data_IF_641200599620
#
_entry.id   IF_641200599620
#
_cell.length_a   1.000
_cell.length_b   1.000
_cell.length_c   1.000
_cell.angle_alpha   90.00
_cell.angle_beta   90.00
_cell.angle_gamma   90.00
#
_symmetry.space_group_name_H-M   'P 1'
#
loop_
_entity.id
_entity.type
_entity.pdbx_description
1 polymer ?
#
# COMPACT_ATOMS: atom_id res chain seq x y z
N UNK A 1 -0.30 14.22 15.24
CA UNK A 1 -1.41 14.37 15.22
C UNK A 1 -2.14 13.84 16.67
N UNK A 2 -2.29 14.01 17.11
CA UNK A 2 -3.75 13.90 18.25
C UNK A 2 -4.99 13.41 18.07
N UNK A 3 -5.54 11.98 17.65
CA UNK A 3 -6.62 11.04 17.46
C UNK A 3 -7.33 11.01 18.91
N UNK A 4 -8.67 11.41 18.60
CA UNK A 4 -9.81 10.86 20.08
C UNK A 4 -10.25 9.36 19.80
N UNK A 5 -9.00 8.23 19.69
CA UNK A 5 -9.56 6.67 19.28
C UNK A 5 -8.80 6.15 20.42
N UNK A 6 -9.50 4.70 20.66
CA UNK A 6 -8.46 3.72 21.26
C UNK A 6 -7.31 2.83 20.32
N UNK A 7 -7.48 3.13 19.14
CA UNK A 7 -6.77 3.06 18.30
C UNK A 7 -5.40 3.51 18.61
N UNK A 8 -4.18 2.19 17.78
CA UNK A 8 -2.93 3.17 18.02
C UNK A 8 -2.63 2.48 16.23
N UNK A 9 -2.25 3.78 15.45
CA UNK A 9 -2.20 3.68 14.21
C UNK A 9 -0.34 3.61 13.92
N UNK A 10 -0.20 2.95 13.03
CA UNK A 10 1.56 2.60 12.80
C UNK A 10 1.18 2.76 11.06
N UNK A 11 2.49 3.53 10.79
CA UNK A 11 2.07 3.83 9.16
C UNK A 11 3.55 3.00 8.92
N UNK A 12 3.45 2.14 7.66
CA UNK A 12 4.67 1.36 7.54
C UNK A 12 4.60 1.20 5.85
N UNK A 13 5.78 0.38 5.58
CA UNK A 13 6.22 0.49 4.06
C UNK A 13 7.68 -0.67 4.15
N UNK A 14 7.84 -1.81 3.20
CA UNK A 14 8.38 -2.99 2.71
C UNK A 14 9.12 -2.84 1.49
N UNK A 15 10.96 -3.10 1.54
CA UNK A 15 11.57 -3.54 0.22
C UNK A 15 11.52 -4.52 0.66
N UNK A 16 11.68 -4.99 -0.83
CA UNK A 16 11.32 -6.87 -0.85
C UNK A 16 12.99 -7.32 -2.11
N UNK A 17 12.40 -8.49 -2.20
CA UNK A 17 13.67 -9.11 -3.33
C UNK A 17 13.19 -9.47 -4.71
N UNK A 18 11.89 -9.02 -4.58
CA UNK A 18 10.84 -8.78 -5.89
C UNK A 18 9.76 -8.81 -5.80
N UNK A 19 9.00 -9.14 -7.06
CA UNK A 19 7.10 -9.33 -7.05
C UNK A 19 6.89 -10.57 -6.84
N UNK A 20 7.10 -11.49 -7.13
CA UNK A 20 7.10 -13.13 -6.98
C UNK A 20 6.16 -13.18 -5.90
N UNK A 21 5.43 -14.13 -6.09
CA UNK A 21 4.98 -15.26 -5.17
C UNK A 21 6.36 -15.57 -3.52
N UNK A 22 6.89 -15.97 -4.59
CA UNK A 22 8.38 -16.61 -3.69
C UNK A 22 9.40 -15.37 -3.15
N UNK A 23 9.33 -13.98 -3.31
CA UNK A 23 10.07 -13.42 -3.18
C UNK A 23 9.64 -12.61 -1.71
N UNK A 24 10.73 -12.09 -0.80
CA UNK A 24 10.58 -11.53 0.49
C UNK A 24 11.27 -10.29 0.90
N UNK A 25 11.04 -10.03 2.45
CA UNK A 25 11.35 -8.65 2.98
C UNK A 25 12.68 -8.70 2.90
N UNK A 26 13.53 -7.85 2.43
CA UNK A 26 14.62 -7.19 2.74
C UNK A 26 14.69 -5.85 3.88
N UNK A 27 13.81 -4.85 3.58
CA UNK A 27 13.67 -4.10 4.70
C UNK A 27 11.86 -3.80 4.75
N UNK A 28 11.95 -3.43 6.25
CA UNK A 28 10.82 -3.09 7.33
C UNK A 28 10.83 -1.50 7.67
N UNK A 29 9.86 -0.62 7.30
CA UNK A 29 10.11 0.75 8.33
C UNK A 29 8.86 0.58 8.86
N UNK A 30 8.30 0.87 9.80
CA UNK A 30 6.87 1.62 10.42
C UNK A 30 6.91 2.65 12.01
N UNK A 31 6.51 3.28 11.80
CA UNK A 31 6.33 4.48 12.67
C UNK A 31 4.79 4.37 13.46
N UNK A 32 4.53 4.63 14.70
CA UNK A 32 3.24 4.85 15.80
C UNK A 32 3.35 6.81 15.53
N UNK A 33 1.75 7.08 14.86
CA UNK A 33 1.61 8.18 14.13
C UNK A 33 1.64 9.17 15.22
N UNK A 34 1.79 8.78 16.29
CA UNK A 34 1.75 9.68 17.88
C UNK A 34 3.33 9.92 18.14
N UNK A 35 4.40 9.00 17.96
CA UNK A 35 5.60 8.93 17.84
C UNK A 35 6.52 9.46 17.00
N UNK A 36 8.25 10.35 17.44
CA UNK A 36 8.41 10.64 16.61
C UNK A 36 9.77 9.76 16.05
N UNK A 37 9.99 8.72 16.73
CA UNK A 37 11.10 7.30 16.24
C UNK A 37 10.54 6.41 15.36
N UNK A 38 11.04 6.29 14.45
CA UNK A 38 10.95 4.96 13.47
C UNK A 38 11.97 4.12 13.17
N UNK A 39 11.27 2.78 13.52
CA UNK A 39 12.24 1.56 13.30
C UNK A 39 12.51 1.43 11.65
N UNK A 40 13.40 0.83 11.48
CA UNK A 40 13.70 1.09 10.34
C UNK A 40 15.19 0.17 9.88
N UNK A 41 15.08 -1.76 9.79
CA UNK A 41 15.71 -2.25 9.90
C UNK A 41 15.61 -3.25 8.28
N UNK A 42 17.21 -3.60 8.01
CA UNK A 42 17.33 -4.14 6.99
C UNK A 42 17.27 -5.96 7.61
N UNK A 43 17.62 -6.67 6.52
CA UNK A 43 16.87 -7.96 6.62
C UNK A 43 17.72 -8.82 5.77
N UNK A 44 18.29 -9.58 6.11
CA UNK A 44 19.36 -10.66 5.15
C UNK A 44 18.16 -11.75 4.49
N UNK A 45 17.48 -11.64 3.62
CA UNK A 45 16.31 -12.21 2.77
C UNK A 45 17.16 -13.87 1.96
N UNK A 46 16.51 -14.86 2.51
CA UNK A 46 16.58 -15.99 2.39
C UNK A 46 17.03 -16.25 0.32
N UNK A 47 17.05 -15.17 -0.25
CA UNK A 47 16.76 -15.22 -1.65
C UNK A 47 17.62 -14.23 -2.23
N UNK A 48 17.86 -14.32 -3.24
CA UNK A 48 18.99 -12.63 -3.80
C UNK A 48 17.66 -11.62 -4.24
N UNK A 49 18.57 -10.60 -3.76
CA UNK A 49 17.37 -9.34 -4.18
C UNK A 49 17.76 -9.30 -5.94
N UNK A 50 16.87 -9.09 -6.58
CA UNK A 50 16.82 -8.96 -7.86
C UNK A 50 17.29 -7.55 -8.53
N UNK A 51 17.86 -7.76 -9.62
CA UNK A 51 18.54 -6.54 -9.90
C UNK A 51 17.65 -5.51 -10.32
N UNK A 52 16.39 -5.65 -10.67
CA UNK A 52 15.55 -5.02 -10.88
C UNK A 52 14.68 -4.43 -9.41
N UNK A 53 14.59 -4.89 -8.49
CA UNK A 53 14.50 -4.72 -7.23
C UNK A 53 15.73 -3.47 -6.47
N UNK A 54 16.85 -4.48 -6.73
CA UNK A 54 17.76 -2.84 -6.49
C UNK A 54 17.92 -1.66 -7.17
N UNK A 55 17.48 -1.77 -8.29
CA UNK A 55 17.51 -0.45 -8.88
C UNK A 55 16.61 0.08 -8.41
N UNK A 56 15.45 -0.25 -7.81
CA UNK A 56 14.43 0.47 -7.36
C UNK A 56 14.57 1.24 -5.94
N UNK A 57 14.66 0.00 -4.60
CA UNK A 57 14.93 0.23 -3.81
C UNK A 57 16.55 0.78 -3.23
N UNK A 58 17.63 0.19 -3.93
CA UNK A 58 19.16 0.58 -3.96
C UNK A 58 19.46 -0.40 -2.47
N UNK A 59 18.69 -0.99 -2.16
CA UNK A 59 19.14 -2.20 -0.64
C UNK A 59 20.09 -3.29 -2.01
N UNK A 60 21.24 -3.35 -1.62
CA UNK A 60 22.32 -4.52 -2.32
C UNK A 60 22.16 -5.55 -1.14
N UNK A 61 22.84 -6.53 -2.15
CA UNK A 61 23.31 -8.04 -1.12
C UNK A 61 24.18 -7.91 -0.06
N UNK A 62 25.13 -7.05 -0.34
CA UNK A 62 26.82 -6.19 0.44
C UNK A 62 25.65 -5.46 1.82
N UNK A 63 24.86 -5.13 1.86
CA UNK A 63 23.71 -4.27 2.56
C UNK A 63 23.75 -5.24 3.96
N UNK A 64 23.01 -6.06 2.85
CA UNK A 64 22.03 -7.08 4.17
C UNK A 64 22.95 -8.91 4.72
N UNK A 65 24.25 -8.48 3.70
CA UNK A 65 24.68 -10.16 4.06
C UNK A 65 24.89 -10.40 6.03
N UNK A 66 24.97 -9.55 6.47
CA UNK A 66 25.60 -9.40 8.28
C UNK A 66 24.17 -9.14 8.29
N UNK A 67 23.12 -9.05 8.36
CA UNK A 67 21.91 -8.91 9.08
C UNK A 67 21.41 -10.31 9.22
N UNK A 68 20.30 -10.45 10.24
CA UNK A 68 19.83 -11.62 10.40
C UNK A 68 18.49 -11.71 9.50
N UNK A 69 18.14 -13.17 9.00
CA UNK A 69 16.93 -13.34 8.76
C UNK A 69 15.76 -12.58 9.42
N UNK A 70 14.74 -12.22 8.53
CA UNK A 70 13.64 -11.72 9.06
C UNK A 70 12.99 -12.29 10.70
N UNK A 71 12.88 -13.35 10.40
CA UNK A 71 12.43 -14.22 11.50
C UNK A 71 12.97 -14.46 12.76
N UNK A 72 14.51 -14.07 12.79
CA UNK A 72 15.52 -15.11 13.82
C UNK A 72 16.12 -13.50 14.08
N UNK A 73 15.27 -12.01 13.72
CA UNK A 73 15.61 -10.72 14.06
C UNK A 73 15.22 -10.62 15.75
N UNK A 74 16.22 -9.92 16.50
CA UNK A 74 15.38 -9.97 18.12
C UNK A 74 14.22 -8.79 17.84
N UNK A 75 13.85 -8.35 17.30
CA UNK A 75 12.68 -7.70 17.13
C UNK A 75 11.65 -7.98 16.37
N UNK A 76 11.58 -9.54 15.93
CA UNK A 76 10.31 -10.22 15.22
C UNK A 76 9.42 -9.70 16.09
N UNK A 77 9.44 -10.46 17.44
CA UNK A 77 8.43 -10.50 18.14
C UNK A 77 7.52 -9.13 18.63
N UNK A 78 8.33 -8.00 18.62
CA UNK A 78 7.89 -6.99 18.65
C UNK A 78 7.32 -6.37 17.65
N UNK A 79 7.63 -6.88 16.58
CA UNK A 79 7.18 -6.39 15.27
C UNK A 79 5.89 -7.31 14.90
N UNK A 80 5.98 -8.04 15.58
CA UNK A 80 4.30 -9.52 15.05
C UNK A 80 3.87 -8.39 16.36
N UNK A 81 3.92 -8.27 17.86
CA UNK A 81 2.89 -7.95 18.24
C UNK A 81 2.33 -6.79 17.48
N UNK A 82 3.34 -5.32 17.22
CA UNK A 82 2.40 -4.69 16.69
C UNK A 82 1.80 -4.53 15.23
N UNK A 83 1.78 -5.61 14.20
CA UNK A 83 1.11 -5.88 13.22
C UNK A 83 -0.86 -6.68 13.60
N UNK A 84 -0.62 -7.96 14.62
CA UNK A 84 -1.06 -8.71 15.06
C UNK A 84 -2.12 -8.25 16.00
N UNK A 85 -1.70 -7.35 16.50
CA UNK A 85 -3.12 -6.57 17.52
C UNK A 85 -4.08 -6.11 16.69
N UNK A 86 -5.21 -6.28 17.52
CA UNK A 86 -6.69 -5.99 17.35
C UNK A 86 -6.78 -4.03 18.02
N UNK A 87 -5.75 -3.78 18.65
CA UNK A 87 -5.83 -2.50 18.96
C UNK A 87 -5.10 -1.62 18.02
N UNK A 88 -4.32 -2.47 17.00
CA UNK A 88 -3.31 -1.34 16.70
C UNK A 88 -4.06 -1.50 14.65
N UNK A 89 -4.24 -0.46 14.11
CA UNK A 89 -4.19 -0.07 13.04
C UNK A 89 -3.01 0.40 11.87
N UNK A 90 -2.54 -0.60 10.87
CA UNK A 90 -1.42 -0.62 10.03
C UNK A 90 -1.96 0.08 8.59
N UNK A 91 -0.77 1.04 8.57
CA UNK A 91 -1.22 2.24 7.04
C UNK A 91 -0.15 1.62 6.07
N UNK A 92 -0.28 1.02 5.44
CA UNK A 92 0.26 1.43 3.67
C UNK A 92 -0.54 1.77 2.47
N UNK A 93 0.42 2.22 1.65
CA UNK A 93 0.12 2.47 0.28
C UNK A 93 -0.19 1.59 -0.92
N UNK A 94 -0.91 0.91 -1.35
CA UNK A 94 -1.45 -0.36 -1.94
C UNK A 94 -0.62 -1.66 -1.01
N UNK A 95 -1.47 -1.23 0.18
CA UNK A 95 -0.74 -2.36 1.19
C UNK A 95 -0.87 -3.95 0.84
N UNK A 96 -2.35 -4.36 0.19
CA UNK A 96 -2.26 -5.53 -0.19
C UNK A 96 -0.47 -6.44 -0.18
N UNK A 97 0.18 -5.56 -1.25
CA UNK A 97 1.50 -6.44 -1.07
C UNK A 97 2.29 -6.07 -0.01
N UNK A 98 2.19 -5.27 0.67
CA UNK A 98 3.04 -5.54 1.66
C UNK A 98 2.89 -6.15 2.93
N UNK A 99 1.50 -6.60 3.07
CA UNK A 99 0.83 -7.33 4.04
C UNK A 99 0.88 -8.77 3.42
N UNK A 100 1.10 -8.80 2.18
CA UNK A 100 1.36 -10.23 1.78
C UNK A 100 2.78 -10.38 2.21
N UNK A 101 3.67 -9.67 1.99
CA UNK A 101 5.54 -10.00 2.53
C UNK A 101 5.25 -10.39 3.66
N UNK A 102 4.39 -9.48 4.52
CA UNK A 102 4.78 -9.48 6.31
C UNK A 102 3.62 -11.12 6.30
N UNK A 103 2.91 -11.43 5.73
CA UNK A 103 2.26 -13.02 5.55
C UNK A 103 3.11 -14.00 5.46
N UNK A 104 4.11 -13.80 4.58
CA UNK A 104 5.55 -15.03 4.45
C UNK A 104 6.28 -15.07 5.11
N UNK A 105 6.39 -13.97 6.02
CA UNK A 105 6.75 -13.71 7.56
C UNK A 105 6.41 -14.11 8.90
N UNK A 106 5.20 -14.80 8.75
CA UNK A 106 4.39 -15.54 9.34
C UNK A 106 3.81 -14.36 10.39
N UNK A 107 3.32 -13.36 9.80
CA UNK A 107 2.61 -11.81 10.49
C UNK A 107 1.28 -11.90 9.81
N UNK A 108 0.13 -11.80 10.62
CA UNK A 108 -0.71 -11.38 9.92
C UNK A 108 -1.38 -10.00 10.34
N UNK A 109 -1.26 -9.40 9.45
CA UNK A 109 -2.16 -7.51 9.77
C UNK A 109 -3.69 -7.80 10.03
N UNK A 110 -4.21 -7.29 11.20
CA UNK A 110 -5.45 -7.46 11.41
C UNK A 110 -6.39 -6.41 11.12
N UNK A 111 -6.01 -4.64 11.59
CA UNK A 111 -6.69 -3.87 10.82
C UNK A 111 -6.14 -2.90 10.21
N UNK A 112 -6.02 -3.42 8.92
CA UNK A 112 -5.37 -2.83 7.59
C UNK A 112 -6.13 -1.39 6.67
N UNK A 113 -5.35 -0.31 7.19
CA UNK A 113 -5.97 0.99 5.89
C UNK A 113 -4.99 0.87 4.88
N UNK A 114 -5.27 0.67 3.28
CA UNK A 114 -4.69 0.84 1.93
C UNK A 114 -5.31 2.26 1.50
N UNK A 115 -4.15 3.45 1.99
CA UNK A 115 -4.44 4.97 1.24
C UNK A 115 -4.70 4.67 -0.12
N UNK A 116 -4.35 3.80 -1.12
CA UNK A 116 -4.05 4.21 -2.59
C UNK A 116 -6.13 3.79 -2.90
N UNK A 117 -6.86 2.88 -1.45
CA UNK A 117 -7.98 2.45 -1.71
C UNK A 117 -8.67 4.05 -1.64
N UNK A 118 -8.23 4.54 -0.53
CA UNK A 118 -8.72 5.57 0.38
C UNK A 118 -8.85 6.85 -1.09
N UNK A 119 -7.77 6.95 -1.44
CA UNK A 119 -7.12 7.94 -2.66
C UNK A 119 -8.38 7.62 -3.48
N UNK A 120 -8.48 6.56 -4.26
CA UNK A 120 -9.59 6.13 -5.33
C UNK A 120 -10.73 6.22 -5.09
N UNK A 121 -11.03 5.93 -3.70
CA UNK A 121 -13.01 6.31 -3.16
C UNK A 121 -13.11 8.18 -2.99
N UNK A 122 -12.02 9.22 -2.57
CA UNK A 122 -12.20 10.46 -2.36
C UNK A 122 -11.70 11.05 -3.92
N UNK A 123 -11.79 10.36 -5.41
CA UNK A 123 -11.40 10.57 -6.54
C UNK A 123 -12.15 9.77 -7.61
N UNK A 124 -13.34 9.98 -7.40
CA UNK A 124 -14.26 9.10 -7.94
C UNK A 124 -14.08 9.68 -9.65
N UNK A 125 -14.19 11.26 -9.59
CA UNK A 125 -13.98 12.21 -11.32
C UNK A 125 -12.91 11.29 -11.76
N UNK A 126 -11.67 10.67 -10.78
CA UNK A 126 -10.26 11.03 -11.82
C UNK A 126 -9.42 11.97 -11.97
N UNK A 127 -9.80 12.50 -10.94
CA UNK A 127 -9.33 14.49 -11.23
C UNK A 127 -7.82 14.43 -11.01
N UNK A 128 -7.32 13.36 -10.47
CA UNK A 128 -5.64 12.72 -9.80
C UNK A 128 -5.49 12.13 -11.40
N UNK A 129 -4.27 12.55 -11.80
CA UNK A 129 -3.83 11.64 -12.64
C UNK A 129 -3.13 10.17 -12.49
N UNK A 130 -2.47 9.97 -11.35
CA UNK A 130 -1.80 8.71 -11.21
C UNK A 130 -2.05 9.15 -9.23
N UNK A 131 -2.48 8.05 -8.63
CA UNK A 131 -2.37 7.65 -7.38
C UNK A 131 -1.27 6.95 -6.80
N UNK A 132 -0.32 6.76 -7.48
CA UNK A 132 0.65 6.44 -6.72
C UNK A 132 1.44 7.37 -5.61
N UNK A 133 2.18 6.33 -4.58
CA UNK A 133 3.13 7.27 -3.29
C UNK A 133 3.50 8.76 -3.84
N UNK A 134 4.63 8.60 -5.00
CA UNK A 134 5.39 9.31 -5.29
C UNK A 134 4.98 10.48 -6.29
N UNK A 135 3.66 10.22 -7.10
CA UNK A 135 2.93 11.19 -7.64
C UNK A 135 2.34 12.45 -6.56
N UNK A 136 1.90 11.34 -5.87
CA UNK A 136 0.62 12.47 -4.81
C UNK A 136 2.00 12.93 -3.53
N UNK A 137 2.73 12.75 -3.58
CA UNK A 137 3.80 13.62 -3.28
C UNK A 137 4.16 14.42 -3.60
N UNK A 138 4.41 14.80 -4.23
CA UNK A 138 4.71 16.11 -5.21
C UNK A 138 3.17 17.06 -5.48
N UNK A 139 2.63 16.26 -6.20
CA UNK A 139 1.09 17.00 -6.23
C UNK A 139 0.21 17.57 -5.26
N UNK A 140 0.58 16.65 -3.94
CA UNK A 140 0.18 17.33 -2.90
C UNK A 140 0.90 18.12 -1.84
N UNK A 141 2.64 18.29 -2.29
CA UNK A 141 3.52 18.84 -1.64
C UNK A 141 3.42 18.30 -0.50
N UNK A 142 3.24 16.51 -0.03
CA UNK A 142 3.77 16.46 1.34
C UNK A 142 5.10 16.45 2.12
N UNK A 143 6.11 16.40 1.22
CA UNK A 143 7.24 16.85 2.37
C UNK A 143 7.84 18.12 2.15
N UNK A 144 6.76 18.76 1.99
CA UNK A 144 7.07 20.67 2.69
C UNK A 144 8.08 20.75 3.80
N UNK A 145 6.95 19.84 4.77
CA UNK A 145 7.29 20.26 6.34
C UNK A 145 8.46 18.90 6.87
N UNK A 146 8.97 18.43 5.88
CA UNK A 146 9.92 17.39 6.31
C UNK A 146 11.68 17.85 6.09
N UNK A 147 12.02 18.10 7.16
CA UNK A 147 13.40 18.97 7.21
C UNK A 147 14.71 18.23 6.38
N UNK A 148 14.49 16.61 6.62
CA UNK A 148 15.42 15.79 6.13
C UNK A 148 15.49 15.59 4.78
N UNK A 149 16.25 15.50 3.98
CA UNK A 149 16.13 14.59 2.22
C UNK A 149 15.28 13.34 2.67
N UNK A 150 14.83 12.50 1.79
CA UNK A 150 13.58 11.93 1.57
C UNK A 150 14.24 11.36 -0.11
N UNK A 151 14.62 10.10 0.20
CA UNK A 151 14.83 9.28 -1.27
C UNK A 151 13.35 8.46 -1.31
N UNK A 152 13.19 8.21 -2.13
CA UNK A 152 12.08 7.80 -3.15
C UNK A 152 12.46 6.27 -2.80
N UNK A 153 11.48 5.71 -2.64
CA UNK A 153 11.64 3.85 -2.70
C UNK A 153 13.14 3.39 -1.44
N UNK A 154 12.69 3.91 -0.70
CA UNK A 154 13.86 3.95 0.74
C UNK A 154 12.32 4.04 1.94
N UNK A 155 12.20 2.35 2.76
CA UNK A 155 10.95 2.30 3.05
C UNK A 155 10.64 3.50 4.43
N UNK A 156 11.82 4.03 4.92
CA UNK A 156 11.80 5.23 6.27
C UNK A 156 11.63 6.39 5.39
N UNK A 157 12.18 7.03 4.19
CA UNK A 157 11.00 7.69 3.33
C UNK A 157 9.99 8.10 3.45
N UNK A 158 9.49 6.33 2.85
CA UNK A 158 7.83 6.74 2.07
C UNK A 158 6.66 6.20 3.27
N UNK A 159 7.63 5.85 4.63
CA UNK A 159 6.71 5.76 5.42
C UNK A 159 6.15 7.24 6.26
N UNK A 160 7.43 8.64 5.97
CA UNK A 160 7.22 9.87 6.62
C UNK A 160 6.48 10.49 5.09
N UNK A 161 6.66 10.41 4.06
CA UNK A 161 5.45 10.63 2.94
C UNK A 161 3.95 10.44 3.28
N UNK A 162 3.97 8.77 3.44
CA UNK A 162 2.50 8.29 3.86
C UNK A 162 2.07 8.97 4.78
N UNK A 163 2.66 8.82 6.03
CA UNK A 163 2.05 9.63 7.34
C UNK A 163 1.27 10.70 6.88
N UNK A 164 2.21 11.70 6.19
CA UNK A 164 1.33 13.36 5.59
C UNK A 164 0.16 12.42 5.08
N UNK A 165 0.41 11.69 3.81
CA UNK A 165 -0.82 11.87 3.01
C UNK A 165 -1.94 11.44 3.85
N UNK A 166 -1.50 10.28 4.81
CA UNK A 166 -2.62 9.31 5.80
C UNK A 166 -3.42 10.34 6.59
N UNK A 167 -2.55 11.39 7.31
CA UNK A 167 -3.59 12.58 8.19
C UNK A 167 -4.05 13.71 7.02
N UNK A 168 -3.75 13.70 5.64
CA UNK A 168 -4.43 14.68 5.11
C UNK A 168 -5.90 13.77 4.52
N UNK A 169 -5.88 12.29 3.92
CA UNK A 169 -6.65 11.60 3.75
C UNK A 169 -8.12 11.42 5.04
N UNK A 170 -7.13 11.14 6.56
CA UNK A 170 -8.38 11.15 7.60
C UNK A 170 -8.70 12.02 7.37
N UNK A 171 -8.24 13.40 7.33
CA UNK A 171 -9.00 15.08 7.93
C UNK A 171 -9.92 15.15 6.82
N UNK A 172 -10.09 14.70 5.10
CA UNK A 172 -11.09 14.77 4.76
C UNK A 172 -12.34 13.74 4.69
N UNK A 173 -11.39 12.63 5.26
CA UNK A 173 -12.83 11.41 5.43
C UNK A 173 -13.94 12.03 7.05
N UNK A 174 -13.16 12.65 7.65
CA UNK A 174 -13.80 12.87 9.10
C UNK A 174 -14.53 14.39 8.54
N UNK A 175 -14.79 14.73 7.50
CA UNK A 175 -15.77 15.51 7.57
C UNK A 175 -16.82 15.28 7.70
N UNK A 176 -17.37 13.86 7.29
CA UNK A 176 -18.48 13.19 6.58
C UNK A 176 -18.63 11.38 8.02
N UNK A 177 -17.72 12.35 8.78
CA UNK A 177 -17.98 11.14 10.08
C UNK A 177 -18.26 11.76 11.40
N UNK A 178 -19.16 11.23 12.29
CA UNK A 178 -19.03 11.77 13.51
C UNK A 178 -17.95 11.91 14.78
N UNK A 179 -17.22 10.73 14.43
CA UNK A 179 -15.87 10.66 15.29
C UNK A 179 -14.69 10.46 14.45
N UNK A 180 -13.21 9.93 15.04
CA UNK A 180 -12.18 9.80 14.46
C UNK A 180 -12.47 8.14 14.64
N UNK A 181 -12.46 7.10 15.69
CA UNK A 181 -13.10 6.02 15.76
C UNK A 181 -14.29 5.59 14.44
N UNK A 182 -14.80 6.44 14.40
CA UNK A 182 -16.16 5.95 12.85
C UNK A 182 -15.46 5.99 12.06
N UNK A 183 -14.44 7.32 11.63
CA UNK A 183 -13.89 7.28 10.35
C UNK A 183 -12.57 6.14 9.93
N UNK A 184 -11.96 5.98 10.89
CA UNK A 184 -11.21 4.86 11.01
C UNK A 184 -11.49 3.94 10.51
N UNK A 185 -12.78 3.25 11.51
CA UNK A 185 -13.70 1.67 10.81
C UNK A 185 -14.06 1.66 9.59
N UNK A 186 -14.41 3.24 9.28
CA UNK A 186 -14.78 3.32 7.86
C UNK A 186 -13.91 3.28 6.93
N UNK A 187 -12.32 3.70 7.19
CA UNK A 187 -11.43 3.96 6.09
C UNK A 187 -10.92 2.20 5.99
N UNK A 188 -10.73 1.31 7.10
CA UNK A 188 -10.77 0.06 7.12
C UNK A 188 -11.34 -0.68 6.69
N UNK A 189 -12.86 -0.68 6.55
CA UNK A 189 -13.98 -0.69 5.69
C UNK A 189 -13.38 -0.79 4.15
N UNK A 190 -13.40 0.06 3.34
CA UNK A 190 -13.10 0.49 1.86
C UNK A 190 -11.75 -0.15 2.03
N UNK A 191 -10.60 -0.15 2.85
CA UNK A 191 -9.80 -0.76 1.92
C UNK A 191 -9.57 -2.59 1.95
N UNK A 192 -10.58 -3.14 3.21
CA UNK A 192 -11.18 -4.42 2.19
C UNK A 192 -11.75 -4.71 1.15
N UNK A 193 -12.57 -3.61 0.70
CA UNK A 193 -13.67 -4.03 -0.06
C UNK A 193 -12.77 -3.26 -1.91
N UNK A 194 -12.85 -4.62 -2.53
CA UNK A 194 -12.04 -3.82 -3.99
C UNK A 194 -12.56 -2.90 -4.77
N UNK A 195 -11.62 -1.97 -5.01
CA UNK A 195 -11.70 -0.64 -5.81
C UNK A 195 -12.12 -0.66 -6.98
N UNK A 196 -13.02 0.28 -7.43
CA UNK A 196 -13.05 0.79 -8.84
C UNK A 196 -12.05 1.08 -9.64
N UNK A 197 -11.66 0.60 -10.56
CA UNK A 197 -10.33 1.40 -11.37
C UNK A 197 -11.02 2.18 -12.81
N UNK A 198 -11.24 3.23 -12.87
CA UNK A 198 -11.57 4.09 -13.59
C UNK A 198 -10.76 4.24 -15.45
N UNK A 199 -9.16 4.17 -15.37
CA UNK A 199 -8.59 3.81 -16.49
C UNK A 199 -7.98 2.92 -16.43
N UNK A 200 -7.29 2.13 -17.97
CA UNK A 200 -6.40 1.56 -18.37
C UNK A 200 -5.27 2.09 -17.42
N UNK A 201 -4.12 1.05 -16.88
CA UNK A 201 -2.81 1.25 -17.32
C UNK A 201 -2.05 0.30 -17.56
N UNK A 202 -2.62 -0.46 -18.53
CA UNK A 202 -2.00 -1.59 -19.00
C UNK A 202 -3.05 -1.95 -19.96
N UNK A 203 -1.86 -2.57 -21.17
CA UNK A 203 -2.28 -2.74 -22.72
C UNK A 203 -2.88 -2.34 -24.11
N UNK A 204 -3.66 -2.66 -25.02
CA UNK A 204 -4.16 -1.93 -25.66
C UNK A 204 -4.97 -0.34 -24.98
N UNK A 205 -5.26 -0.62 -24.45
CA UNK A 205 -6.53 0.69 -24.03
C UNK A 205 -6.03 2.07 -22.93
N UNK A 206 -4.84 1.45 -23.11
CA UNK A 206 -3.83 2.23 -21.23
C UNK A 206 -4.08 3.89 -22.16
N UNK A 207 -4.67 4.45 -20.79
CA UNK A 207 -4.86 5.64 -20.72
C UNK A 207 -6.86 6.22 -20.58
N UNK A 208 -7.20 4.68 -21.18
CA UNK A 208 -8.11 5.08 -21.44
C UNK A 208 -9.17 4.58 -20.31
N UNK A 209 -10.64 5.37 -20.69
CA UNK A 209 -11.46 5.21 -19.66
C UNK A 209 -12.03 3.66 -19.62
N UNK A 210 -12.52 2.75 -18.52
CA UNK A 210 -13.27 1.73 -18.56
C UNK A 210 -14.36 1.40 -18.87
N UNK A 211 -14.97 2.46 -18.79
CA UNK A 211 -16.47 3.09 -19.43
C UNK A 211 -16.66 3.48 -20.63
N UNK A 212 -15.60 3.94 -20.98
CA UNK A 212 -15.50 3.80 -23.12
C UNK A 212 -15.25 2.89 -23.67
N UNK A 213 -14.44 2.22 -23.00
CA UNK A 213 -14.21 0.58 -23.84
C UNK A 213 -15.07 -0.28 -23.80
N UNK A 214 -15.77 -0.39 -22.55
CA UNK A 214 -16.88 -1.08 -22.43
C UNK A 214 -17.94 -0.69 -23.41
N UNK A 215 -18.18 0.81 -24.20
CA UNK A 215 -19.12 0.70 -24.83
C UNK A 215 -18.34 0.43 -26.35
N UNK A 216 -17.19 0.81 -26.58
CA UNK A 216 -16.30 0.99 -27.69
C UNK A 216 -15.75 -0.63 -28.47
N UNK A 217 -15.41 -1.51 -27.24
CA UNK A 217 -14.59 -2.96 -27.08
C UNK A 217 -15.25 -3.71 -26.05
N UNK A 218 -16.38 -3.74 -26.00
CA UNK A 218 -17.19 -4.80 -24.98
C UNK A 218 -16.29 -6.34 -24.81
N UNK A 219 -16.22 -6.60 -25.90
CA UNK A 219 -15.16 -8.06 -25.88
C UNK A 219 -14.01 -8.30 -25.43
N UNK A 220 -13.00 -7.35 -25.54
CA UNK A 220 -11.95 -7.10 -24.73
C UNK A 220 -11.76 -6.86 -23.21
N UNK A 221 -13.24 -6.26 -22.58
CA UNK A 221 -13.40 -6.11 -21.31
C UNK A 221 -13.87 -7.63 -21.13
N UNK A 222 -14.65 -8.71 -21.43
CA UNK A 222 -14.82 -9.80 -21.39
C UNK A 222 -13.81 -11.05 -21.50
N UNK A 223 -12.95 -10.79 -22.53
CA UNK A 223 -11.85 -11.40 -22.26
C UNK A 223 -10.77 -11.22 -21.47
N UNK A 224 -10.55 -9.70 -21.15
CA UNK A 224 -9.88 -9.37 -19.95
C UNK A 224 -10.04 -9.53 -18.55
N UNK A 225 -11.23 -10.16 -18.23
CA UNK A 225 -12.24 -10.83 -17.35
C UNK A 225 -12.08 -12.02 -16.67
N UNK A 226 -12.02 -12.46 -18.23
CA UNK A 226 -11.87 -13.93 -17.68
C UNK A 226 -10.30 -14.34 -17.74
N UNK A 227 -9.22 -13.61 -18.30
CA UNK A 227 -8.38 -13.74 -18.13
C UNK A 227 -7.78 -13.11 -16.78
N UNK A 228 -8.22 -12.16 -16.04
CA UNK A 228 -8.30 -12.30 -14.78
C UNK A 228 -8.63 -13.14 -13.66
N UNK A 229 -9.90 -13.87 -13.92
CA UNK A 229 -9.78 -14.98 -13.06
C UNK A 229 -8.98 -16.47 -13.31
N UNK A 230 -8.14 -16.46 -14.52
CA UNK A 230 -7.53 -17.33 -14.42
C UNK A 230 -5.88 -17.24 -13.80
N UNK A 231 -6.16 -16.09 -13.61
CA UNK A 231 -4.37 -15.36 -12.68
C UNK A 231 -4.11 -16.60 -12.02
N UNK A 232 -3.10 -16.93 -11.27
CA UNK A 232 -2.68 -17.83 -10.04
C UNK A 232 -2.97 -16.53 -9.21
N UNK A 233 -3.15 -15.64 -8.91
CA UNK A 233 -3.27 -14.50 -7.87
C UNK A 233 -4.66 -13.19 -8.53
N UNK A 234 -5.54 -13.87 -8.54
CA UNK A 234 -6.22 -13.21 -9.23
C UNK A 234 -6.08 -11.45 -8.64
N UNK A 235 -6.52 -10.31 -9.69
CA UNK A 235 -6.82 -9.28 -9.25
C UNK A 235 -8.22 -8.80 -9.13
N UNK A 236 -8.52 -8.70 -8.20
CA UNK A 236 -9.85 -8.79 -7.38
C UNK A 236 -10.26 -6.96 -7.38
N UNK A 237 -9.64 -5.73 -7.41
CA UNK A 237 -9.71 -4.71 -8.19
C UNK A 237 -10.13 -4.33 -9.91
N UNK A 238 -9.57 -5.13 -10.97
CA UNK A 238 -9.92 -5.45 -11.79
C UNK A 238 -11.34 -6.20 -12.34
N UNK A 239 -11.00 -7.44 -10.86
CA UNK A 239 -12.42 -8.33 -11.17
C UNK A 239 -13.19 -7.82 -11.00
N UNK A 240 -13.50 -7.24 -9.86
CA UNK A 240 -14.78 -6.29 -9.46
C UNK A 240 -14.85 -4.93 -11.02
N UNK A 241 -13.95 -4.14 -11.16
CA UNK A 241 -14.25 -3.05 -11.74
C UNK A 241 -14.96 -3.59 -13.52
N UNK A 242 -14.17 -5.18 -14.26
CA UNK A 242 -14.84 -5.60 -15.47
C UNK A 242 -16.41 -5.87 -14.87
N UNK A 243 -17.01 -6.67 -13.80
CA UNK A 243 -17.89 -6.96 -13.76
C UNK A 243 -18.72 -5.68 -13.71
N UNK A 244 -18.69 -4.70 -12.91
CA UNK A 244 -19.58 -3.98 -12.90
C UNK A 244 -19.73 -2.80 -14.57
N UNK A 245 -18.42 -2.70 -15.38
CA UNK A 245 -18.89 -2.03 -16.28
C UNK A 245 -19.63 -2.93 -17.53
N UNK A 246 -19.20 -4.64 -17.16
CA UNK A 246 -19.95 -5.42 -18.40
C UNK A 246 -21.59 -5.30 -17.90
N UNK A 247 -22.21 -4.92 -16.29
CA UNK A 247 -23.27 -5.56 -16.08
C UNK A 247 -24.21 -4.16 -16.12
N UNK A 248 -23.62 -2.88 -16.23
CA UNK A 248 -23.89 -1.74 -16.43
C UNK A 248 -24.23 -1.55 -17.90
#
# INVERSE_FOLDING_TARGET
MKLDTFYNIFIFDTETTGADPKDRLCQLAYKNINETSIMNELFNPPLPISVASQAVHHITPKMVAEKPLFQENPLYEEIKNVFESEKNIVVAHNAKFDVEMLARENIACTNVIDTLKIVRHLDPDMKIERHNLQYLRYLLELDNDIDEPIQAHDAKGDVLILEKLFIRLFKKMREDHSSDTETLEKMIQISKEPSLIRKFNFGKHIGSFVSDVALKDRGYLEWLLKTKRSEEQPDEDWIYTLEHFLNT
#
